data_IF_134876288899
#
_entry.id   IF_134876288899
#
_cell.length_a   1.000
_cell.length_b   1.000
_cell.length_c   1.000
_cell.angle_alpha   90.00
_cell.angle_beta   90.00
_cell.angle_gamma   90.00
#
_symmetry.space_group_name_H-M   'P 1'
#
loop_
_entity.id
_entity.type
_entity.pdbx_description
1 polymer ?
#
# COMPACT_ATOMS: atom_id res chain seq x y z
N UNK A 1 -17.68 -4.05 -14.53
CA UNK A 1 -17.86 -4.44 -12.76
C UNK A 1 -16.75 -4.21 -12.15
N UNK A 2 -16.67 -2.75 -11.23
CA UNK A 2 -15.94 -2.61 -10.51
C UNK A 2 -14.98 -3.32 -9.38
N UNK A 3 -15.47 -4.85 -9.16
CA UNK A 3 -15.27 -5.72 -8.49
C UNK A 3 -13.53 -6.09 -9.30
N UNK A 4 -13.41 -6.29 -10.01
CA UNK A 4 -11.85 -6.43 -10.95
C UNK A 4 -10.90 -5.00 -10.66
N UNK A 5 -11.23 -4.36 -10.00
CA UNK A 5 -10.21 -3.13 -9.74
C UNK A 5 -9.19 -3.45 -9.02
N UNK A 6 -7.99 -3.34 -9.30
CA UNK A 6 -6.63 -3.68 -8.60
C UNK A 6 -5.82 -2.43 -8.40
N UNK A 7 -5.02 -1.96 -7.68
CA UNK A 7 -4.28 -0.74 -7.78
C UNK A 7 -3.06 -1.31 -7.22
N UNK A 8 -1.53 -0.74 -7.88
CA UNK A 8 -0.22 -0.88 -7.22
C UNK A 8 0.68 0.14 -7.79
N UNK A 9 1.04 0.69 -6.47
CA UNK A 9 1.82 1.94 -6.74
C UNK A 9 3.09 1.91 -5.83
N UNK A 10 4.48 2.18 -6.55
CA UNK A 10 5.66 2.31 -6.15
C UNK A 10 6.11 3.48 -5.51
N UNK A 11 6.88 3.78 -4.52
CA UNK A 11 7.33 5.09 -4.34
C UNK A 11 8.48 5.17 -3.22
N UNK A 12 8.94 6.78 -2.93
CA UNK A 12 10.30 6.88 -2.19
C UNK A 12 8.73 7.80 -1.12
N UNK A 13 9.30 7.07 0.27
CA UNK A 13 8.53 8.08 1.16
C UNK A 13 9.42 8.88 2.06
N UNK A 14 9.36 9.66 2.51
CA UNK A 14 10.20 10.48 3.53
C UNK A 14 9.12 10.64 4.91
N UNK A 15 9.60 10.12 6.37
CA UNK A 15 9.10 10.16 7.14
C UNK A 15 9.78 11.45 7.88
N UNK A 16 9.17 11.97 8.77
CA UNK A 16 9.56 13.42 9.58
C UNK A 16 8.52 13.30 10.75
N UNK A 17 9.04 12.17 11.80
CA UNK A 17 8.49 11.57 12.99
C UNK A 17 9.09 12.37 14.06
N UNK A 18 8.42 12.99 14.97
CA UNK A 18 8.43 13.46 16.18
C UNK A 18 9.43 12.13 17.36
N UNK A 19 9.42 10.84 17.33
CA UNK A 19 9.61 9.80 18.32
C UNK A 19 10.96 9.05 17.56
N UNK A 20 10.82 9.10 15.60
CA UNK A 20 12.11 7.98 15.37
C UNK A 20 12.91 9.20 14.43
N UNK A 21 12.36 10.54 14.51
CA UNK A 21 13.15 11.06 13.59
C UNK A 21 13.00 11.48 12.36
N UNK A 22 13.96 11.53 11.20
CA UNK A 22 13.59 11.71 9.92
C UNK A 22 14.68 10.44 9.47
N UNK A 23 13.42 9.77 8.56
CA UNK A 23 13.79 8.91 7.86
C UNK A 23 13.54 8.34 6.12
N UNK A 24 14.12 7.86 5.14
CA UNK A 24 13.60 7.70 4.01
C UNK A 24 13.30 5.90 3.44
N UNK A 25 12.50 5.48 2.84
CA UNK A 25 12.54 4.75 1.99
C UNK A 25 11.66 4.03 1.17
N UNK A 26 11.77 3.23 0.66
CA UNK A 26 11.07 2.72 -0.60
C UNK A 26 9.92 1.74 -0.62
N UNK A 27 8.66 2.26 -0.75
CA UNK A 27 7.46 1.08 -0.89
C UNK A 27 7.10 0.67 -2.38
N UNK A 28 6.14 -0.42 -2.31
CA UNK A 28 5.24 -0.78 -2.63
C UNK A 28 4.35 -1.67 -2.49
N UNK A 29 3.07 -1.00 -2.58
CA UNK A 29 2.48 -2.28 -2.95
C UNK A 29 0.81 -2.48 -3.66
N UNK A 30 0.10 -3.74 -3.02
CA UNK A 30 -0.93 -3.79 -3.77
C UNK A 30 -1.86 -3.35 -2.81
N UNK A 31 -3.64 -2.87 -3.59
CA UNK A 31 -4.82 -2.60 -2.91
C UNK A 31 -6.10 -2.64 -3.87
N UNK A 32 -6.95 -3.18 -3.43
CA UNK A 32 -7.96 -3.58 -4.01
C UNK A 32 -9.50 -2.81 -2.92
N UNK A 33 -10.07 -1.98 -4.00
CA UNK A 33 -11.66 -1.56 -3.33
C UNK A 33 -12.57 -2.44 -2.70
N UNK A 34 -12.62 -2.19 -1.84
CA UNK A 34 -13.58 -2.89 -0.68
C UNK A 34 -14.93 -2.16 -0.21
N UNK A 35 -16.14 -2.91 0.47
CA UNK A 35 -16.84 -2.93 1.23
C UNK A 35 -17.27 -3.52 2.42
N UNK A 36 -17.28 -3.14 3.63
CA UNK A 36 -16.70 -3.97 4.74
C UNK A 36 -18.33 -4.44 4.96
N UNK A 37 -19.00 -5.76 4.84
CA UNK A 37 -19.74 -6.50 5.25
C UNK A 37 -20.80 -6.07 6.15
N UNK A 38 -22.15 -5.67 6.11
CA UNK A 38 -22.97 -5.33 6.77
C UNK A 38 -23.16 -3.49 7.29
N UNK A 39 -21.80 -2.93 6.66
CA UNK A 39 -21.48 -1.70 6.95
C UNK A 39 -21.75 -0.86 5.68
N UNK A 40 -21.65 0.94 5.76
CA UNK A 40 -21.63 2.13 4.53
C UNK A 40 -20.33 2.04 4.72
N UNK A 41 -19.37 1.73 4.75
CA UNK A 41 -17.81 1.42 5.19
C UNK A 41 -17.26 1.11 3.90
N UNK A 42 -16.76 2.22 2.94
CA UNK A 42 -15.82 1.54 1.58
C UNK A 42 -14.58 2.11 1.48
N UNK A 43 -13.60 1.47 1.42
CA UNK A 43 -12.49 1.81 1.69
C UNK A 43 -11.67 0.89 0.64
N UNK A 44 -9.93 1.01 0.80
CA UNK A 44 -8.84 0.17 0.37
C UNK A 44 -8.01 -0.91 1.05
N UNK A 45 -8.54 -2.10 0.48
CA UNK A 45 -8.24 -3.14 1.49
C UNK A 45 -6.79 -3.53 1.00
N UNK A 46 -5.74 -3.66 1.80
CA UNK A 46 -4.06 -3.69 1.95
C UNK A 46 -4.12 -4.93 1.47
N UNK A 47 -3.20 -5.30 0.66
CA UNK A 47 -3.77 -7.14 0.09
C UNK A 47 -1.83 -7.19 0.03
N UNK A 48 -0.48 -6.73 0.03
CA UNK A 48 0.71 -6.83 0.25
C UNK A 48 1.34 -5.58 0.02
N UNK A 49 2.24 -5.19 1.06
CA UNK A 49 3.22 -4.12 0.93
C UNK A 49 4.66 -4.75 0.68
N UNK A 50 5.53 -4.50 0.57
CA UNK A 50 6.97 -4.80 0.33
C UNK A 50 8.18 -3.06 0.53
N UNK A 51 8.45 -3.12 1.27
CA UNK A 51 9.58 -2.47 1.82
C UNK A 51 11.03 -2.59 2.39
N UNK A 52 12.06 -1.53 1.89
CA UNK A 52 13.50 -2.15 2.55
C UNK A 52 13.86 -1.30 3.49
N UNK A 53 13.48 -1.00 4.11
CA UNK A 53 13.18 -0.53 6.02
C UNK A 53 12.25 -1.40 7.18
N UNK A 54 12.89 -2.12 7.70
CA UNK A 54 12.45 -2.54 9.12
C UNK A 54 11.82 -1.99 9.62
N UNK A 55 11.63 -0.82 10.07
CA UNK A 55 11.15 -0.63 11.14
C UNK A 55 9.76 0.28 10.70
N UNK A 56 9.51 0.81 9.44
CA UNK A 56 8.41 1.12 9.21
C UNK A 56 7.19 -0.35 9.13
N UNK A 57 8.28 -1.56 8.49
CA UNK A 57 7.53 -2.47 8.41
C UNK A 57 7.02 -3.30 9.88
N UNK A 58 7.38 -3.63 10.90
CA UNK A 58 6.89 -3.67 12.43
C UNK A 58 6.30 -2.39 13.02
N UNK A 59 6.41 -1.17 12.58
CA UNK A 59 5.38 -0.53 13.23
C UNK A 59 3.96 -0.65 12.69
N UNK A 60 4.29 -0.35 11.44
CA UNK A 60 2.92 -0.37 10.25
C UNK A 60 2.32 -1.86 10.68
N UNK A 61 3.02 -3.28 11.23
CA UNK A 61 2.06 -4.55 11.10
C UNK A 61 1.65 -4.43 12.71
N UNK A 62 2.70 -4.04 13.54
CA UNK A 62 2.13 -3.92 14.86
C UNK A 62 1.21 -3.15 15.26
N UNK A 63 1.15 -1.73 14.93
CA UNK A 63 0.33 -0.81 15.12
C UNK A 63 -0.98 -0.87 14.39
N UNK A 64 -0.97 -0.62 13.01
CA UNK A 64 -1.96 -1.15 11.87
C UNK A 64 -2.69 -2.11 11.26
N UNK A 65 -1.64 -3.42 11.17
CA UNK A 65 -1.71 -4.46 10.46
C UNK A 65 -1.31 -4.23 8.98
N UNK A 66 -0.73 -3.04 8.71
CA UNK A 66 -0.71 -3.67 7.14
C UNK A 66 0.60 -4.42 7.00
N UNK A 67 0.00 -5.19 5.90
CA UNK A 67 0.64 -6.62 5.40
C UNK A 67 1.92 -6.29 4.78
N UNK A 68 2.89 -5.86 5.85
CA UNK A 68 4.25 -5.70 5.10
C UNK A 68 5.07 -6.58 5.00
N UNK A 69 6.19 -6.40 4.10
CA UNK A 69 7.50 -7.68 4.08
C UNK A 69 8.41 -7.10 3.58
N UNK A 70 9.89 -7.63 3.85
CA UNK A 70 10.90 -6.69 3.23
C UNK A 70 11.25 -7.44 2.42
N UNK A 71 11.81 -6.61 1.42
CA UNK A 71 11.78 -6.40 -0.05
C UNK A 71 12.86 -5.96 -0.54
N UNK A 72 13.74 -6.24 -1.64
CA UNK A 72 14.92 -4.93 -2.45
C UNK A 72 14.12 -4.26 -2.99
N UNK A 73 13.61 -3.11 -3.37
CA UNK A 73 13.09 -2.05 -4.08
C UNK A 73 13.74 -0.98 -4.58
N UNK A 74 13.98 -0.94 -5.92
CA UNK A 74 14.48 0.40 -6.99
C UNK A 74 13.01 0.97 -7.44
N UNK A 75 13.49 2.69 -6.82
CA UNK A 75 12.76 3.30 -7.81
C UNK A 75 13.34 4.41 -8.30
N UNK A 76 13.08 4.74 -9.74
CA UNK A 76 13.89 6.31 -10.37
C UNK A 76 12.86 6.63 -11.35
N UNK A 77 13.05 8.22 -11.00
CA UNK A 77 12.17 9.11 -12.26
C UNK A 77 13.66 10.19 -12.55
N UNK A 78 13.33 10.21 -13.79
CA UNK A 78 14.12 10.59 -14.68
C UNK A 78 13.92 11.14 -16.44
N UNK A 79 13.87 12.57 -16.51
CA UNK A 79 13.96 12.92 -17.40
C UNK A 79 12.07 12.83 -18.34
N UNK A 80 10.78 12.60 -16.76
CA UNK A 80 9.46 12.01 -17.37
C UNK A 80 9.41 10.50 -17.57
N UNK A 81 10.79 9.54 -17.34
CA UNK A 81 10.58 8.39 -17.40
C UNK A 81 10.71 7.76 -15.83
N UNK A 82 9.59 6.64 -15.55
CA UNK A 82 9.57 5.94 -14.08
C UNK A 82 10.07 5.04 -14.65
N UNK A 83 10.52 4.43 -13.53
CA UNK A 83 10.80 2.61 -13.20
C UNK A 83 10.77 2.55 -11.78
N UNK A 84 10.01 1.38 -11.50
CA UNK A 84 10.09 0.70 -10.70
C UNK A 84 10.30 -0.97 -10.41
N UNK A 85 10.92 -1.40 -9.32
CA UNK A 85 10.97 -3.06 -8.83
C UNK A 85 10.80 -3.19 -7.96
N UNK A 86 10.40 -4.46 -7.59
CA UNK A 86 10.33 -4.74 -6.09
C UNK A 86 10.66 -6.60 -6.98
N UNK A 87 12.00 -6.70 -6.06
CA UNK A 87 12.94 -7.88 -5.53
C UNK A 87 12.51 -8.71 -4.17
N UNK A 88 11.90 -9.89 -4.71
CA UNK A 88 12.49 -11.03 -2.82
C UNK A 88 12.33 -12.30 -3.22
N UNK A 89 13.37 -12.59 -2.41
CA UNK A 89 13.75 -13.84 -2.12
C UNK A 89 14.32 -14.62 -3.57
N UNK A 90 15.33 -13.38 -4.13
CA UNK A 90 16.39 -13.83 -5.65
C UNK A 90 15.18 -13.72 -7.09
N UNK A 91 14.09 -13.07 -6.34
CA UNK A 91 12.84 -13.01 -7.69
C UNK A 91 12.49 -11.64 -8.14
N UNK A 92 12.61 -11.28 -9.21
CA UNK A 92 11.85 -10.00 -9.33
C UNK A 92 9.73 -9.78 -9.48
N UNK A 93 9.48 -9.81 -8.25
CA UNK A 93 8.38 -10.43 -8.31
C UNK A 93 7.22 -9.03 -9.34
N UNK A 94 7.58 -7.87 -8.75
CA UNK A 94 6.92 -7.05 -9.79
C UNK A 94 8.07 -5.68 -10.62
N UNK A 95 8.02 -5.40 -11.59
CA UNK A 95 8.48 -4.49 -12.46
C UNK A 95 7.63 -3.65 -13.20
N UNK A 96 7.32 -2.41 -12.84
CA UNK A 96 7.05 -1.62 -13.62
C UNK A 96 7.50 -0.39 -14.62
N UNK A 97 7.27 0.14 -15.79
CA UNK A 97 7.79 1.71 -16.15
C UNK A 97 6.58 2.69 -16.47
N UNK A 98 6.66 3.46 -16.68
CA UNK A 98 5.78 4.71 -17.03
C UNK A 98 6.73 6.02 -17.81
N UNK A 99 5.72 6.53 -18.65
CA UNK A 99 6.04 7.64 -19.02
C UNK A 99 5.29 8.76 -18.79
N UNK A 100 5.52 10.18 -18.45
CA UNK A 100 5.10 11.61 -18.30
C UNK A 100 4.02 11.82 -19.40
N UNK A 101 3.38 11.98 -19.49
CA UNK A 101 2.12 12.47 -21.14
C UNK A 101 1.73 13.65 -20.63
N UNK A 102 1.04 13.64 -19.86
CA UNK A 102 0.02 15.19 -19.35
C UNK A 102 0.04 15.41 -17.84
N UNK A 103 0.68 16.57 -17.70
CA UNK A 103 0.32 17.30 -16.15
C UNK A 103 -1.35 17.41 -16.02
N UNK A 104 -1.21 17.07 -14.68
CA UNK A 104 -2.81 17.56 -14.47
C UNK A 104 -2.79 18.73 -13.26
N UNK A 105 -3.71 19.51 -13.08
CA UNK A 105 -3.61 20.31 -12.09
C UNK A 105 -4.03 19.63 -10.68
N UNK A 106 -4.13 20.02 -9.75
CA UNK A 106 -4.23 18.96 -8.37
C UNK A 106 -5.48 19.25 -8.26
N UNK A 107 -6.55 18.74 -8.05
CA UNK A 107 -8.13 19.36 -7.86
C UNK A 107 -8.03 19.40 -5.99
N UNK A 108 -8.89 20.64 -5.31
CA UNK A 108 -8.82 20.43 -4.06
C UNK A 108 -9.02 18.68 -3.99
N UNK A 109 -8.29 18.10 -2.79
CA UNK A 109 -8.81 17.20 -2.33
C UNK A 109 -10.50 16.89 -2.11
N UNK A 110 -10.49 15.54 -2.84
CA UNK A 110 -11.38 14.69 -2.34
C UNK A 110 -11.20 14.04 -0.72
N UNK A 111 -12.03 13.76 0.36
CA UNK A 111 -11.68 12.82 1.04
C UNK A 111 -11.30 11.34 0.49
N UNK A 112 -9.72 10.92 0.68
CA UNK A 112 -9.66 9.98 0.54
C UNK A 112 -10.57 8.49 0.81
N UNK A 113 -10.16 7.05 0.33
CA UNK A 113 -10.73 6.27 0.72
C UNK A 113 -9.99 5.75 1.57
N UNK A 114 -10.44 5.50 3.19
CA UNK A 114 -9.60 4.49 4.14
C UNK A 114 -8.97 3.51 3.51
N UNK A 115 -7.90 3.38 4.43
CA UNK A 115 -7.24 1.95 3.79
C UNK A 115 -8.25 0.63 5.06
N UNK A 116 -8.27 -0.27 4.75
CA UNK A 116 -8.93 -1.38 5.33
C UNK A 116 -7.87 -2.54 5.67
N UNK A 117 -7.44 -2.54 6.76
CA UNK A 117 -6.45 -3.31 7.28
C UNK A 117 -6.67 -4.72 8.29
N UNK A 118 -6.42 -5.68 8.00
CA UNK A 118 -6.42 -6.98 8.90
C UNK A 118 -5.54 -6.69 9.79
N UNK A 119 -5.39 -6.46 11.21
CA UNK A 119 -4.59 -6.88 12.34
C UNK A 119 -4.71 -8.13 12.82
N UNK A 120 -3.55 -8.75 13.00
CA UNK A 120 -3.81 -10.12 13.34
C UNK A 120 -1.99 -10.30 14.46
N UNK A 121 -2.35 -10.18 15.46
CA UNK A 121 -1.00 -10.65 16.49
C UNK A 121 -1.45 -12.41 17.14
N UNK A 122 -0.80 -12.77 16.53
CA UNK A 122 -0.59 -14.09 17.21
C UNK A 122 -0.16 -14.56 18.35
N UNK A 123 -1.03 -15.46 19.12
CA UNK A 123 -0.65 -15.94 20.56
C UNK A 123 0.91 -16.55 20.56
N UNK A 124 1.47 -16.06 21.67
CA UNK A 124 2.72 -16.88 21.93
C UNK A 124 2.41 -18.06 22.68
N UNK A 125 0.94 -18.57 22.78
CA UNK A 125 0.85 -19.97 23.90
C UNK A 125 0.26 -20.94 22.09
N UNK A 126 1.15 -21.88 22.36
CA UNK A 126 0.70 -23.14 21.25
C UNK A 126 -1.01 -23.23 21.06
N UNK A 127 -1.26 -23.17 20.16
CA UNK A 127 -2.63 -23.73 19.71
C UNK A 127 -3.81 -22.44 19.88
N UNK A 128 -3.18 -21.55 20.43
CA UNK A 128 -4.14 -20.72 21.22
C UNK A 128 -4.73 -20.10 19.90
N UNK A 129 -6.10 -19.46 20.40
CA UNK A 129 -6.49 -18.10 19.26
C UNK A 129 -5.47 -16.59 19.26
N UNK A 130 -5.17 -16.09 17.85
CA UNK A 130 -4.22 -15.14 18.16
C UNK A 130 -4.73 -14.04 19.57
N UNK A 131 -4.08 -13.33 20.20
CA UNK A 131 -4.16 -12.14 21.11
C UNK A 131 -5.09 -11.08 20.41
N UNK A 132 -4.63 -10.96 19.15
CA UNK A 132 -5.46 -9.36 18.56
C UNK A 132 -6.11 -10.29 17.17
N UNK A 133 -7.19 -9.67 16.59
CA UNK A 133 -7.73 -9.96 15.63
C UNK A 133 -8.73 -8.85 15.14
N UNK A 134 -8.29 -7.64 14.50
CA UNK A 134 -9.54 -6.62 14.35
C UNK A 134 -9.39 -6.61 12.68
N UNK A 135 -10.11 -5.66 12.86
CA UNK A 135 -10.46 -4.71 11.18
C UNK A 135 -9.95 -3.23 11.41
N UNK A 136 -9.15 -3.04 10.73
CA UNK A 136 -8.48 -1.59 11.22
C UNK A 136 -8.91 -0.43 9.76
N UNK A 137 -9.60 0.67 10.39
CA UNK A 137 -9.36 1.82 9.23
C UNK A 137 -8.99 2.93 9.39
N UNK A 138 -7.65 2.96 8.31
CA UNK A 138 -6.76 3.95 8.71
C UNK A 138 -6.73 5.30 7.08
N UNK A 139 -6.68 5.74 7.62
CA UNK A 139 -7.08 7.39 6.88
C UNK A 139 -5.51 8.28 6.86
N UNK A 140 -4.80 8.49 5.33
CA UNK A 140 -3.98 9.52 5.55
C UNK A 140 -4.71 11.21 5.28
N UNK A 141 -4.97 12.13 6.11
CA UNK A 141 -5.28 13.63 6.53
C UNK A 141 -3.78 14.25 6.31
N UNK A 142 -4.69 15.34 6.21
CA UNK A 142 -4.05 16.40 5.34
C UNK A 142 -3.14 16.44 4.23
N UNK A 143 -3.69 15.69 3.62
CA UNK A 143 -3.04 15.31 1.89
C UNK A 143 -2.75 15.76 1.12
N UNK A 144 -2.03 16.45 0.61
CA UNK A 144 -1.57 17.58 -0.13
C UNK A 144 -1.03 17.16 -1.41
N UNK A 145 -1.33 17.34 -2.62
CA UNK A 145 -1.17 16.68 -4.26
C UNK A 145 0.04 18.04 -4.48
N UNK A 146 1.10 17.94 -4.79
CA UNK A 146 1.80 19.32 -5.47
C UNK A 146 1.82 19.01 -7.02
N UNK A 147 2.05 17.95 -7.06
CA UNK A 147 2.32 17.36 -8.16
C UNK A 147 1.44 16.09 -9.29
N UNK A 148 1.01 16.31 -9.89
CA UNK A 148 0.13 15.42 -10.52
C UNK A 148 0.12 15.04 -12.09
N UNK A 149 0.55 13.94 -12.51
CA UNK A 149 0.87 13.28 -14.34
C UNK A 149 -0.10 12.10 -14.19
N UNK A 150 -0.87 12.48 -15.54
CA UNK A 150 -1.14 11.10 -16.26
C UNK A 150 0.28 10.80 -16.69
N UNK A 151 0.36 9.04 -16.64
CA UNK A 151 1.14 8.50 -17.25
C UNK A 151 0.95 7.32 -18.43
N UNK A 152 1.87 7.56 -19.70
CA UNK A 152 1.68 5.61 -20.17
C UNK A 152 2.47 4.57 -19.23
N UNK A 153 1.74 3.64 -19.02
CA UNK A 153 2.47 2.76 -18.01
C UNK A 153 2.68 1.63 -18.78
N UNK A 154 3.23 0.59 -17.87
CA UNK A 154 3.24 -0.94 -17.96
C UNK A 154 3.47 -1.74 -16.78
N UNK A 155 2.93 -2.80 -16.72
CA UNK A 155 3.54 -3.44 -15.25
C UNK A 155 3.53 -5.07 -15.72
N UNK A 156 4.51 -5.57 -14.75
CA UNK A 156 4.75 -7.24 -15.01
C UNK A 156 4.90 -7.54 -13.76
N UNK A 157 4.14 -9.29 -13.31
CA UNK A 157 4.30 -9.34 -12.10
C UNK A 157 4.85 -11.19 -12.23
N UNK A 158 5.71 -11.63 -11.48
CA UNK A 158 6.10 -13.05 -11.02
C UNK A 158 5.73 -13.43 -9.98
N UNK A 159 5.93 -14.98 -9.91
CA UNK A 159 5.64 -15.67 -8.38
C UNK A 159 7.26 -15.97 -8.14
N UNK A 160 7.05 -15.47 -6.74
CA UNK A 160 8.37 -16.16 -6.31
C UNK A 160 7.86 -17.07 -5.12
N UNK A 161 9.06 -17.92 -4.65
CA UNK A 161 8.49 -18.61 -3.33
C UNK A 161 7.63 -18.37 -2.53
N UNK A 162 7.30 -17.32 -1.97
CA UNK A 162 6.16 -16.72 -1.06
C UNK A 162 5.12 -16.02 -1.25
N UNK A 163 5.52 -15.05 -2.56
CA UNK A 163 4.53 -14.47 -3.30
C UNK A 163 4.15 -14.75 -4.51
N UNK A 164 2.87 -14.99 -4.78
CA UNK A 164 2.50 -15.72 -6.09
C UNK A 164 1.94 -14.85 -6.90
N UNK A 165 2.68 -13.23 -6.79
CA UNK A 165 2.06 -12.20 -7.88
C UNK A 165 2.28 -13.07 -9.17
N UNK A 166 2.59 -13.62 -10.05
CA UNK A 166 2.44 -13.57 -11.34
C UNK A 166 1.55 -14.66 -11.80
N UNK A 167 0.18 -14.88 -10.54
CA UNK A 167 -1.31 -15.61 -10.89
C UNK A 167 -1.88 -14.54 -11.13
N UNK A 168 -1.99 -13.10 -10.97
CA UNK A 168 -2.61 -12.00 -11.23
C UNK A 168 -2.13 -11.81 -12.57
N UNK A 169 -3.58 -12.09 -13.37
CA UNK A 169 -3.82 -11.44 -14.66
C UNK A 169 -4.05 -10.27 -15.15
N UNK A 170 -3.33 -9.11 -15.40
CA UNK A 170 -3.14 -7.53 -15.71
C UNK A 170 -3.95 -8.12 -17.15
N UNK A 171 -5.26 -7.60 -17.18
CA UNK A 171 -6.22 -7.64 -18.34
C UNK A 171 -6.21 -6.11 -19.27
N UNK A 172 -5.78 -4.80 -18.29
CA UNK A 172 -5.92 -3.63 -18.57
C UNK A 172 -5.09 -2.47 -17.82
N UNK A 173 -4.53 -1.78 -18.06
CA UNK A 173 -4.50 -0.83 -17.34
C UNK A 173 -5.18 0.41 -17.62
N UNK A 174 -5.99 0.51 -16.58
CA UNK A 174 -7.00 1.87 -16.32
C UNK A 174 -6.69 3.06 -16.64
N UNK A 175 -5.30 3.14 -15.97
CA UNK A 175 -4.42 4.36 -15.63
C UNK A 175 -3.53 4.48 -15.08
N UNK A 176 -2.56 4.65 -15.21
CA UNK A 176 -1.17 5.51 -14.91
C UNK A 176 -0.83 6.76 -14.32
N UNK A 177 -0.17 6.85 -12.91
CA UNK A 177 -0.65 8.25 -12.67
C UNK A 177 1.12 8.54 -11.82
N UNK A 178 1.79 9.62 -11.90
CA UNK A 178 3.11 9.95 -11.14
C UNK A 178 2.07 11.02 -9.96
N UNK A 179 2.95 10.70 -9.20
CA UNK A 179 2.26 12.30 -7.92
C UNK A 179 3.66 12.59 -7.26
N UNK A 180 3.49 13.81 -6.88
CA UNK A 180 4.42 14.22 -5.43
C UNK A 180 3.25 14.98 -4.21
N UNK A 181 3.15 14.48 -3.22
CA UNK A 181 2.39 15.20 -2.30
C UNK A 181 2.93 14.90 -0.70
N UNK A 182 2.46 15.50 0.02
CA UNK A 182 2.63 15.29 1.55
C UNK A 182 1.26 14.75 2.35
N UNK A 183 1.30 13.88 3.22
CA UNK A 183 0.08 13.29 4.12
C UNK A 183 0.69 12.65 5.29
N UNK A 184 -0.07 13.67 6.50
CA UNK A 184 -0.16 12.67 7.66
C UNK A 184 -0.80 11.31 7.96
N UNK A 185 -0.18 10.76 8.88
CA UNK A 185 -0.57 9.28 8.55
C UNK A 185 -0.83 9.21 10.61
N UNK A 186 -2.86 9.11 11.37
CA UNK A 186 -3.11 9.14 12.29
C UNK A 186 -3.05 7.16 12.83
N UNK A 187 -2.92 7.29 13.82
CA UNK A 187 -3.73 5.75 14.44
C UNK A 187 -5.35 5.72 13.63
N UNK A 188 -5.03 4.20 13.54
CA UNK A 188 -5.95 3.81 12.66
C UNK A 188 -7.78 3.36 13.88
N UNK A 189 -8.38 3.50 13.11
CA UNK A 189 -9.97 3.29 13.94
C UNK A 189 -10.37 1.32 14.13
N UNK A 190 -10.69 1.29 14.91
CA UNK A 190 -10.69 -0.43 14.86
C UNK A 190 -12.05 -0.46 14.68
N UNK A 191 -12.78 -0.40 13.52
CA UNK A 191 -13.80 -0.81 12.99
C UNK A 191 -14.44 -2.36 13.28
N UNK A 192 -13.93 -3.33 13.47
CA UNK A 192 -14.59 -4.35 13.90
C UNK A 192 -13.75 -5.32 15.02
N UNK A 193 -14.04 -5.96 15.62
CA UNK A 193 -12.74 -6.45 16.73
C UNK A 193 -13.37 -7.79 16.51
N UNK A 194 -12.97 -8.93 15.81
CA UNK A 194 -13.29 -10.41 15.68
C UNK A 194 -13.51 -11.56 17.17
N UNK A 195 -12.37 -11.16 18.10
CA UNK A 195 -12.10 -11.61 19.39
C UNK A 195 -13.34 -11.56 20.12
N UNK A 196 -14.24 -9.86 20.40
CA UNK A 196 -15.38 -9.50 20.72
C UNK A 196 -15.73 -10.43 20.98
N UNK A 197 -16.58 -10.79 22.48
CA UNK A 197 -17.70 -11.86 22.77
C UNK A 197 -18.96 -10.89 22.44
N UNK A 198 -19.53 -11.77 21.40
CA UNK A 198 -21.20 -11.17 21.44
C UNK A 198 -22.48 -10.94 22.19
#
# INVERSE_FOLDING_TARGET
NPLNLMFFYIGSLNIDNTACGRFNYLEAGIGIPAIVPGTMTVGNYAVCLYLNETMPICGGREIWGWPKKEATLAFSEKDGEITGRVERLGTVLAGVSAKRQKKIEPVPQQPELPWLLQKIIPSARRDAPPDVWQLVSSLNINAVTRELWDCAGKIEFATGPQDPLGKIRVLEIVSARFSVGDFDMDYGEVIHDYLAKK
#
